data_IF_354823242938
#
_entry.id   IF_354823242938
#
_cell.length_a   1.000
_cell.length_b   1.000
_cell.length_c   1.000
_cell.angle_alpha   90.00
_cell.angle_beta   90.00
_cell.angle_gamma   90.00
#
_symmetry.space_group_name_H-M   'P 1'
#
loop_
_entity.id
_entity.type
_entity.pdbx_description
1 polymer ?
#
# COMPACT_ATOMS: atom_id res chain seq x y z
N UNK A 1 -22.39 -10.95 -9.62
CA UNK A 1 -21.27 -11.82 -10.07
C UNK A 1 -20.38 -11.03 -10.38
N UNK A 2 -20.11 -10.38 -11.50
CA UNK A 2 -19.19 -9.60 -12.36
C UNK A 2 -19.04 -8.51 -11.58
N UNK A 3 -19.39 -7.86 -10.79
CA UNK A 3 -19.21 -6.53 -10.22
C UNK A 3 -18.25 -6.95 -9.48
N UNK A 4 -18.34 -8.14 -8.11
CA UNK A 4 -17.46 -8.70 -7.33
C UNK A 4 -16.24 -9.28 -7.91
N UNK A 5 -15.97 -9.68 -9.09
CA UNK A 5 -14.81 -9.77 -9.70
C UNK A 5 -13.97 -8.87 -9.97
N UNK A 6 -14.82 -7.79 -10.70
CA UNK A 6 -14.48 -6.61 -11.21
C UNK A 6 -13.20 -5.87 -9.66
N UNK A 7 -14.16 -5.53 -8.44
CA UNK A 7 -13.89 -5.15 -7.61
C UNK A 7 -12.83 -5.52 -6.75
N UNK A 8 -12.83 -7.31 -6.68
CA UNK A 8 -11.28 -8.05 -6.11
C UNK A 8 -10.40 -7.55 -7.24
N UNK A 9 -10.15 -7.12 -8.37
CA UNK A 9 -9.21 -7.03 -8.89
C UNK A 9 -8.80 -5.42 -9.35
N UNK A 10 -9.64 -4.17 -9.05
CA UNK A 10 -9.35 -3.23 -8.75
C UNK A 10 -8.75 -2.95 -7.24
N UNK A 11 -9.58 -3.83 -6.35
CA UNK A 11 -8.92 -3.89 -4.89
C UNK A 11 -7.11 -4.38 -4.24
N UNK A 12 -7.26 -5.02 -5.33
CA UNK A 12 -5.51 -6.17 -5.27
C UNK A 12 -4.58 -4.87 -5.64
N UNK A 13 -4.93 -4.36 -6.90
CA UNK A 13 -4.22 -3.56 -7.69
C UNK A 13 -3.89 -1.95 -6.65
N UNK A 14 -5.28 -1.72 -5.93
CA UNK A 14 -4.75 -0.14 -4.75
C UNK A 14 -4.27 -0.46 -3.86
N UNK A 15 -4.51 -1.75 -3.36
CA UNK A 15 -3.82 -2.22 -1.86
C UNK A 15 -1.99 -2.26 -1.91
N UNK A 16 -1.31 -2.74 -3.23
CA UNK A 16 -0.75 -2.74 -3.08
C UNK A 16 0.28 -1.34 -3.94
N UNK A 17 -0.57 -0.34 -4.40
CA UNK A 17 -0.29 1.13 -4.56
C UNK A 17 -0.43 1.68 -3.11
N UNK A 18 -1.27 1.16 -2.36
CA UNK A 18 -1.84 2.29 -1.37
C UNK A 18 -0.68 1.77 0.00
N UNK A 19 0.00 0.45 -0.19
CA UNK A 19 1.14 -0.30 0.37
C UNK A 19 2.35 0.74 0.93
N UNK A 20 2.75 0.94 -1.12
CA UNK A 20 4.03 1.99 -1.60
C UNK A 20 3.80 3.06 -1.27
N UNK A 21 2.96 3.90 -1.39
CA UNK A 21 2.43 5.09 -0.78
C UNK A 21 2.92 5.08 1.06
N UNK A 22 2.16 4.59 1.81
CA UNK A 22 2.10 4.41 3.04
C UNK A 22 4.01 3.98 3.72
N UNK A 23 4.82 3.39 3.18
CA UNK A 23 6.01 2.83 3.47
C UNK A 23 6.86 4.03 2.71
N UNK A 24 6.40 4.56 1.61
CA UNK A 24 7.17 5.53 1.11
C UNK A 24 6.86 7.15 1.96
N UNK A 25 6.03 6.97 2.82
CA UNK A 25 6.33 8.14 3.43
C UNK A 25 7.35 7.80 4.90
N UNK A 26 6.95 6.99 5.35
CA UNK A 26 8.10 6.49 6.86
C UNK A 26 8.05 4.61 6.87
N UNK A 27 8.82 4.29 6.92
CA UNK A 27 9.18 3.27 7.66
C UNK A 27 8.05 2.40 8.87
N UNK A 28 7.80 1.32 8.22
CA UNK A 28 6.77 0.87 9.50
C UNK A 28 6.61 -0.93 9.47
N UNK A 29 6.32 -0.91 10.87
CA UNK A 29 5.92 -2.24 11.19
C UNK A 29 4.88 -2.81 10.28
N UNK A 30 4.39 -4.41 9.93
CA UNK A 30 3.77 -4.89 9.03
C UNK A 30 2.31 -5.17 9.72
N UNK A 31 2.06 -4.71 11.01
CA UNK A 31 1.12 -4.54 11.45
C UNK A 31 0.68 -3.22 11.68
N UNK A 32 1.43 -2.25 11.91
CA UNK A 32 0.77 -0.55 11.58
C UNK A 32 0.29 0.00 9.85
N UNK A 33 0.71 -0.99 9.04
CA UNK A 33 0.76 -0.97 7.69
C UNK A 33 -0.80 -1.77 7.35
N UNK A 34 -0.94 -2.76 8.56
CA UNK A 34 -2.19 -3.41 8.66
C UNK A 34 -3.39 -2.81 8.87
N UNK A 35 -3.23 -2.06 10.39
CA UNK A 35 -3.94 -1.13 10.58
C UNK A 35 -4.58 0.20 9.66
N UNK A 36 -3.63 0.65 9.24
CA UNK A 36 -3.69 1.87 8.08
C UNK A 36 -4.64 1.51 6.82
N UNK A 37 -4.20 0.50 6.38
CA UNK A 37 -4.69 0.06 4.96
C UNK A 37 -6.55 -0.80 5.37
N UNK A 38 -6.42 -1.25 6.66
CA UNK A 38 -7.93 -1.73 6.77
C UNK A 38 -8.44 -0.47 7.42
N UNK A 39 -8.24 0.78 8.05
CA UNK A 39 -8.89 1.47 8.50
C UNK A 39 -9.11 2.57 7.51
N UNK A 40 -8.27 2.55 6.61
CA UNK A 40 -8.58 3.88 5.49
C UNK A 40 -9.04 3.29 4.23
N UNK A 41 -8.21 2.20 3.55
CA UNK A 41 -8.59 1.69 2.51
C UNK A 41 -9.15 0.73 1.61
N UNK A 42 -9.44 0.03 3.11
CA UNK A 42 -10.03 -1.61 2.89
C UNK A 42 -10.17 -2.45 4.03
N UNK A 43 -11.46 -2.24 4.26
CA UNK A 43 -11.93 -3.01 5.78
C UNK A 43 -11.84 -4.82 5.99
N UNK A 44 -12.15 -5.23 4.56
CA UNK A 44 -12.20 -6.41 4.49
C UNK A 44 -10.74 -6.75 4.65
N UNK A 45 -10.02 -6.54 4.53
CA UNK A 45 -7.89 -7.03 4.11
C UNK A 45 -7.91 -7.70 5.13
N UNK A 46 -7.63 -9.11 5.00
CA UNK A 46 -7.27 -10.12 5.92
C UNK A 46 -5.42 -9.85 6.04
N UNK A 47 -4.73 -10.06 7.65
CA UNK A 47 -3.41 -10.21 7.98
C UNK A 47 -2.73 -10.41 6.89
N UNK A 48 -3.44 -11.66 6.56
CA UNK A 48 -2.27 -12.80 5.80
C UNK A 48 -2.72 -12.05 4.17
N UNK A 49 -3.64 -11.65 3.98
CA UNK A 49 -3.75 -11.07 2.72
C UNK A 49 -2.62 -9.99 2.63
N UNK A 50 -2.45 -9.00 3.47
CA UNK A 50 -1.19 -8.26 3.68
C UNK A 50 0.02 -8.71 3.39
N UNK A 51 0.42 -9.46 4.29
CA UNK A 51 1.36 -10.21 4.50
C UNK A 51 2.07 -10.89 2.75
N UNK A 52 1.07 -11.26 2.42
CA UNK A 52 1.05 -11.75 0.90
C UNK A 52 1.51 -10.50 0.01
N UNK A 53 0.74 -9.64 -0.04
CA UNK A 53 1.35 -8.79 -0.77
C UNK A 53 2.84 -7.92 -0.26
N UNK A 54 3.18 -7.93 1.11
CA UNK A 54 4.48 -7.70 1.52
C UNK A 54 5.47 -8.54 0.77
N UNK A 55 5.22 -9.97 1.05
CA UNK A 55 6.03 -10.59 0.04
C UNK A 55 6.32 -10.32 -0.94
N UNK A 56 5.43 -10.25 -1.76
CA UNK A 56 4.86 -9.65 -3.27
C UNK A 56 5.85 -8.89 -3.47
N UNK A 57 5.90 -7.32 -3.07
CA UNK A 57 6.82 -6.19 -3.23
C UNK A 57 7.86 -6.24 -2.98
N UNK A 58 8.29 -7.36 -2.07
CA UNK A 58 10.02 -7.54 -1.29
C UNK A 58 10.41 -8.25 -2.73
N UNK A 59 9.82 -9.44 -3.14
CA UNK A 59 10.41 -10.04 -4.21
C UNK A 59 10.78 -9.76 -5.44
N UNK A 60 9.90 -8.14 -5.39
CA UNK A 60 9.89 -7.41 -6.92
C UNK A 60 11.02 -6.50 -6.85
N UNK A 61 11.85 -6.40 -5.22
CA UNK A 61 12.65 -5.45 -4.91
C UNK A 61 12.20 -4.13 -4.67
N UNK A 62 11.23 -3.92 -4.51
CA UNK A 62 10.04 -2.46 -4.14
C UNK A 62 9.95 -1.97 -3.09
N UNK A 63 10.37 -3.05 -1.91
CA UNK A 63 10.73 -2.75 -0.46
C UNK A 63 11.66 -4.09 -0.02
N UNK A 64 12.15 -3.60 1.46
CA UNK A 64 12.88 -4.39 2.19
C UNK A 64 12.50 -3.84 3.12
N UNK A 65 13.34 -5.06 4.14
CA UNK A 65 12.68 -5.64 5.49
C UNK A 65 13.79 -5.07 6.28
N UNK A 66 14.28 -3.99 7.08
CA UNK A 66 15.57 -3.83 8.11
C UNK A 66 14.55 -4.42 9.53
N UNK A 67 15.10 -5.47 10.62
CA UNK A 67 14.50 -5.86 11.74
C UNK A 67 13.11 -6.15 11.57
N UNK A 68 11.91 -5.57 12.17
CA UNK A 68 10.43 -5.89 11.91
C UNK A 68 9.94 -4.64 10.84
N UNK A 69 10.80 -3.90 10.52
CA UNK A 69 10.02 -2.35 9.61
C UNK A 69 10.22 -3.12 8.10
N UNK A 70 9.00 -2.67 7.38
CA UNK A 70 9.27 -2.69 5.98
C UNK A 70 9.58 -0.60 5.66
N UNK A 71 10.74 -0.66 4.75
CA UNK A 71 11.15 0.37 4.13
C UNK A 71 11.11 0.40 2.44
N UNK A 72 10.60 1.26 2.08
CA UNK A 72 10.51 1.34 0.43
C UNK A 72 11.70 1.48 0.12
N UNK A 73 12.18 0.75 -1.20
CA UNK A 73 13.28 0.80 -2.30
C UNK A 73 13.52 1.97 -3.26
N UNK A 74 14.78 2.36 -3.32
CA UNK A 74 14.90 3.44 -4.66
C UNK A 74 13.78 3.02 -5.98
N UNK A 75 13.82 1.76 -6.52
CA UNK A 75 12.87 1.35 -7.57
C UNK A 75 11.61 1.08 -6.97
N UNK A 76 11.01 0.67 -5.93
CA UNK A 76 9.96 1.00 -4.73
C UNK A 76 9.01 2.81 -5.16
N UNK A 77 10.19 3.50 -5.14
CA UNK A 77 9.70 5.12 -5.17
C UNK A 77 9.77 5.35 -6.62
N UNK A 78 10.63 4.78 -7.60
CA UNK A 78 10.61 4.94 -9.21
C UNK A 78 9.11 4.63 -9.99
N UNK A 79 9.09 3.47 -9.43
CA UNK A 79 7.71 2.44 -9.85
C UNK A 79 6.51 3.31 -9.44
N UNK A 80 6.31 3.75 -7.79
CA UNK A 80 5.36 4.26 -7.33
C UNK A 80 5.42 5.63 -7.95
N UNK A 81 5.96 6.66 -8.15
CA UNK A 81 6.29 7.96 -8.96
C UNK A 81 5.72 7.69 -10.08
N UNK A 82 6.30 6.78 -11.47
CA UNK A 82 5.75 6.63 -12.63
C UNK A 82 3.97 5.84 -12.55
N UNK A 83 3.52 5.21 -11.19
CA UNK A 83 2.08 4.93 -11.27
C UNK A 83 1.25 6.27 -10.29
N UNK A 84 1.71 7.22 -10.01
CA UNK A 84 0.99 8.40 -9.94
C UNK A 84 1.27 9.41 -10.62
N UNK A 85 2.11 9.88 -11.72
CA UNK A 85 2.14 10.38 -13.15
C UNK A 85 1.08 10.07 -14.45
N UNK A 86 0.93 8.46 -14.06
CA UNK A 86 -0.35 7.50 -15.08
C UNK A 86 -1.53 8.04 -14.46
N UNK A 87 -1.72 7.90 -13.29
CA UNK A 87 -2.81 7.91 -12.44
C UNK A 87 -3.25 8.51 -11.18
N UNK A 88 -3.06 10.08 -11.65
CA UNK A 88 -3.37 10.77 -11.00
C UNK A 88 -4.58 10.88 -10.12
N UNK A 89 -5.42 10.61 -10.07
CA UNK A 89 -6.45 9.99 -9.23
C UNK A 89 -6.46 9.49 -7.77
N UNK A 90 -5.16 8.61 -8.21
CA UNK A 90 -5.05 7.29 -7.19
C UNK A 90 -3.94 8.15 -5.88
N UNK A 91 -3.39 9.23 -5.95
CA UNK A 91 -2.74 9.66 -5.49
C UNK A 91 -3.80 11.02 -4.93
N UNK A 92 -4.70 11.58 -5.31
CA UNK A 92 -5.89 12.34 -4.90
C UNK A 92 -6.71 11.23 -3.71
N UNK A 93 -7.26 10.03 -4.02
CA UNK A 93 -7.81 8.95 -3.39
C UNK A 93 -7.14 8.64 -2.15
N UNK A 94 -5.61 8.38 -1.92
CA UNK A 94 -4.82 8.01 -1.11
C UNK A 94 -4.49 8.98 -0.12
N UNK A 95 -4.45 9.87 -0.41
CA UNK A 95 -3.65 11.46 0.41
C UNK A 95 -5.42 11.95 0.97
N UNK A 96 -6.10 11.81 0.42
CA UNK A 96 -7.79 11.88 1.32
C UNK A 96 -7.81 11.08 2.26
N UNK A 97 -7.20 9.56 2.23
CA UNK A 97 -7.83 8.46 3.18
C UNK A 97 -6.59 8.32 4.25
N UNK A 98 -5.11 8.30 3.82
CA UNK A 98 -4.35 8.48 4.82
C UNK A 98 -3.58 9.53 5.51
N UNK A 99 -3.60 10.32 4.98
CA UNK A 99 -2.79 11.80 5.58
C UNK A 99 -3.12 12.28 7.11
N UNK A 100 -4.45 12.77 6.82
CA UNK A 100 -5.00 12.18 8.41
C UNK A 100 -4.31 12.02 8.89
N UNK A 101 -3.96 10.52 8.59
CA UNK A 101 -4.13 9.55 10.31
C UNK A 101 -2.43 9.24 9.74
N UNK A 102 -1.37 9.93 9.12
CA UNK A 102 0.00 9.66 8.74
C UNK A 102 0.94 10.89 9.72
N UNK A 103 -0.05 12.44 9.67
CA UNK A 103 0.09 13.19 10.24
C UNK A 103 -0.26 13.39 11.94
N UNK A 104 -1.22 12.49 12.08
CA UNK A 104 -1.42 12.33 13.94
C UNK A 104 -0.86 11.31 14.20
N UNK A 105 0.25 11.53 14.51
CA UNK A 105 0.90 9.93 14.44
C UNK A 105 2.19 10.36 15.78
#
# INVERSE_FOLDING_TARGET
MIEQFLEKHLVKGLLRVAILYVIGKTSMYGYQIYKLIKKCVYDKISLSTLYTILKELEKLGLIYRVGLKYHISEKGVEVFKKIMEKYPFIIIFLTNKLDFYLLNR
#
